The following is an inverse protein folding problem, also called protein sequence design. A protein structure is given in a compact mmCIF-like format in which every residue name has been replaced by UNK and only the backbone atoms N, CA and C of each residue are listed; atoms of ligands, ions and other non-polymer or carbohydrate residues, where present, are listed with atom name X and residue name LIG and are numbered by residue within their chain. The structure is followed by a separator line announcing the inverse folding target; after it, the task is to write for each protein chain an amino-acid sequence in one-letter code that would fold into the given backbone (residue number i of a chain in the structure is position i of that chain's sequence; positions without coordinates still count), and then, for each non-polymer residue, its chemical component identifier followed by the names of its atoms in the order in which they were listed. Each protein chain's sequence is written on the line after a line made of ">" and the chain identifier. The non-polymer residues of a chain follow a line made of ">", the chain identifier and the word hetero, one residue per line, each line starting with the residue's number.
data_IF_942446721789
#
_entry.id   IF_942446721789
#
_cell.length_a   1.000
_cell.length_b   1.000
_cell.length_c   1.000
_cell.angle_alpha   90.00
_cell.angle_beta   90.00
_cell.angle_gamma   90.00
#
_symmetry.space_group_name_H-M   'P 1'
#
loop_
_entity.id
_entity.type
_entity.pdbx_description
1 polymer ?
2 non-polymer ?
3 water ?
#
# COMPACT_ATOMS: atom_id res chain seq x y z
N UNK A 9 -8.29 16.15 -19.88
CA UNK A 9 -7.72 14.82 -20.13
C UNK A 9 -7.45 14.07 -18.81
N UNK A 10 -7.54 12.73 -18.87
CA UNK A 10 -7.22 11.83 -17.77
C UNK A 10 -5.94 11.05 -18.11
N UNK A 11 -4.99 10.94 -17.17
CA UNK A 11 -3.79 10.15 -17.40
C UNK A 11 -3.74 8.99 -16.42
N UNK A 12 -3.18 7.85 -16.86
CA UNK A 12 -2.87 6.73 -15.97
C UNK A 12 -1.37 6.44 -16.05
N UNK A 13 -0.66 6.52 -14.94
CA UNK A 13 0.78 6.32 -14.99
C UNK A 13 1.01 4.83 -14.71
N UNK A 14 1.37 4.07 -15.75
CA UNK A 14 1.19 2.63 -15.69
C UNK A 14 2.25 1.94 -14.82
N UNK A 15 3.35 2.65 -14.51
CA UNK A 15 4.43 2.10 -13.71
C UNK A 15 4.25 2.49 -12.24
N UNK A 16 3.31 3.40 -11.93
CA UNK A 16 3.26 3.99 -10.61
C UNK A 16 3.03 2.98 -9.45
N UNK A 17 2.08 2.05 -9.61
CA UNK A 17 1.71 1.15 -8.55
C UNK A 17 2.88 0.23 -8.22
N UNK A 18 3.68 -0.14 -9.23
CA UNK A 18 4.88 -0.95 -8.98
C UNK A 18 5.89 -0.19 -8.17
N UNK A 19 6.13 1.08 -8.52
CA UNK A 19 7.06 1.92 -7.80
C UNK A 19 6.59 2.20 -6.39
N UNK A 20 5.29 2.46 -6.22
CA UNK A 20 4.71 2.66 -4.92
C UNK A 20 4.88 1.44 -3.99
N UNK A 21 4.57 0.26 -4.50
CA UNK A 21 4.77 -0.98 -3.75
C UNK A 21 6.22 -1.13 -3.30
N UNK A 22 7.16 -0.82 -4.19
CA UNK A 22 8.57 -0.76 -3.85
C UNK A 22 8.82 0.07 -2.58
N UNK A 23 8.25 1.26 -2.52
CA UNK A 23 8.43 2.15 -1.40
C UNK A 23 7.76 1.59 -0.13
N UNK A 24 6.55 1.08 -0.25
CA UNK A 24 5.83 0.50 0.89
C UNK A 24 6.63 -0.71 1.44
N UNK A 25 7.26 -1.50 0.56
CA UNK A 25 8.08 -2.64 0.97
C UNK A 25 9.31 -2.13 1.72
N UNK A 26 9.92 -1.05 1.21
CA UNK A 26 11.02 -0.43 1.95
C UNK A 26 10.58 0.01 3.34
N UNK A 27 9.41 0.65 3.49
CA UNK A 27 8.96 1.15 4.78
C UNK A 27 8.64 0.00 5.74
N UNK A 28 8.10 -1.09 5.20
CA UNK A 28 7.91 -2.30 5.98
C UNK A 28 9.25 -2.84 6.48
N UNK A 29 10.23 -2.97 5.62
CA UNK A 29 11.51 -3.56 5.99
C UNK A 29 12.25 -2.65 6.98
N UNK A 30 11.98 -1.36 6.98
CA UNK A 30 12.64 -0.46 7.92
C UNK A 30 11.72 -0.22 9.11
N UNK A 31 10.58 -0.93 9.16
CA UNK A 31 9.67 -0.85 10.27
C UNK A 31 9.17 0.57 10.51
N UNK A 32 8.75 1.23 9.42
CA UNK A 32 8.22 2.57 9.55
C UNK A 32 6.75 2.56 9.20
N UNK A 33 5.97 3.25 10.04
CA UNK A 33 4.56 3.53 9.83
C UNK A 33 3.66 2.33 10.10
N UNK A 34 4.24 1.22 10.57
CA UNK A 34 3.54 -0.05 10.77
C UNK A 34 2.51 0.07 11.88
N UNK A 35 1.37 -0.60 11.73
CA UNK A 35 0.30 -0.49 12.72
C UNK A 35 -0.21 -1.88 13.14
N UNK A 36 0.49 -2.92 12.70
CA UNK A 36 0.15 -4.28 13.11
C UNK A 36 1.44 -5.03 13.31
N UNK A 37 1.46 -5.83 14.38
CA UNK A 37 2.48 -6.83 14.59
C UNK A 37 1.79 -8.18 14.63
N UNK A 38 2.14 -9.03 13.67
CA UNK A 38 1.69 -10.41 13.64
C UNK A 38 2.67 -11.27 14.44
N UNK A 39 2.15 -11.90 15.51
CA UNK A 39 2.90 -12.91 16.26
C UNK A 39 2.45 -14.30 15.85
N UNK A 40 3.36 -15.03 15.22
CA UNK A 40 3.01 -16.26 14.55
C UNK A 40 3.62 -17.40 15.36
N UNK A 41 2.73 -18.26 15.88
CA UNK A 41 3.16 -19.40 16.70
C UNK A 41 2.79 -20.67 15.94
N UNK A 42 3.77 -21.54 15.70
CA UNK A 42 3.52 -22.81 15.03
C UNK A 42 4.27 -23.93 15.76
N UNK A 43 3.56 -25.04 16.01
CA UNK A 43 4.14 -26.24 16.61
C UNK A 43 5.21 -25.88 17.64
N UNK A 44 6.44 -26.34 17.36
CA UNK A 44 7.56 -26.24 18.26
C UNK A 44 8.55 -25.21 17.73
N UNK A 45 8.37 -24.81 16.46
CA UNK A 45 9.16 -23.75 15.85
C UNK A 45 9.15 -22.51 16.75
N UNK A 46 10.21 -21.65 16.64
CA UNK A 46 10.27 -20.41 17.43
C UNK A 46 9.20 -19.41 16.96
N UNK A 47 8.61 -18.68 17.92
CA UNK A 47 7.64 -17.65 17.59
C UNK A 47 8.31 -16.59 16.72
N UNK A 48 7.58 -16.07 15.73
CA UNK A 48 8.10 -15.00 14.89
C UNK A 48 7.11 -13.84 14.90
N UNK A 49 7.66 -12.63 14.72
CA UNK A 49 6.90 -11.41 14.71
C UNK A 49 7.10 -10.74 13.36
N UNK A 50 6.05 -10.19 12.79
CA UNK A 50 6.14 -9.48 11.53
C UNK A 50 5.42 -8.16 11.67
N UNK A 51 6.12 -7.08 11.42
CA UNK A 51 5.44 -5.80 11.47
C UNK A 51 5.00 -5.43 10.06
N UNK A 52 3.82 -4.81 9.96
CA UNK A 52 3.29 -4.48 8.66
C UNK A 52 2.28 -3.35 8.80
N UNK A 53 1.67 -3.04 7.66
CA UNK A 53 0.64 -2.05 7.50
C UNK A 53 -0.68 -2.73 7.21
N UNK A 54 -1.67 -2.51 8.09
CA UNK A 54 -2.96 -3.16 7.94
C UNK A 54 -3.55 -2.88 6.57
N UNK A 55 -3.39 -1.65 6.04
CA UNK A 55 -4.06 -1.34 4.79
C UNK A 55 -3.41 -2.15 3.66
N UNK A 56 -2.09 -2.40 3.73
CA UNK A 56 -1.46 -3.16 2.65
C UNK A 56 -1.85 -4.65 2.74
N UNK A 57 -1.91 -5.18 3.96
CA UNK A 57 -2.30 -6.59 4.10
C UNK A 57 -3.74 -6.76 3.64
N UNK A 58 -4.62 -5.80 3.99
CA UNK A 58 -6.00 -5.86 3.53
C UNK A 58 -6.10 -5.84 2.02
N UNK A 59 -5.19 -5.12 1.35
CA UNK A 59 -5.18 -5.00 -0.10
C UNK A 59 -4.86 -6.34 -0.76
N UNK A 60 -4.24 -7.26 0.00
CA UNK A 60 -3.76 -8.52 -0.54
C UNK A 60 -4.71 -9.67 -0.30
N UNK A 61 -5.62 -9.52 0.68
CA UNK A 61 -6.32 -10.67 1.24
C UNK A 61 -7.64 -10.23 1.86
N UNK A 62 -8.78 -10.78 1.40
CA UNK A 62 -10.09 -10.54 2.02
C UNK A 62 -10.14 -10.97 3.49
N UNK A 63 -9.31 -11.94 3.83
CA UNK A 63 -9.22 -12.42 5.20
C UNK A 63 -8.51 -11.39 6.07
N UNK A 64 -7.36 -10.86 5.63
CA UNK A 64 -6.74 -9.75 6.34
C UNK A 64 -7.70 -8.55 6.37
N UNK A 65 -8.42 -8.29 5.29
CA UNK A 65 -9.27 -7.13 5.26
C UNK A 65 -10.37 -7.26 6.34
N UNK A 66 -10.99 -8.44 6.45
CA UNK A 66 -12.03 -8.70 7.44
C UNK A 66 -11.46 -8.63 8.85
N UNK A 67 -10.24 -9.16 9.01
CA UNK A 67 -9.56 -9.18 10.29
C UNK A 67 -9.45 -7.77 10.85
N UNK A 68 -9.22 -6.76 9.99
CA UNK A 68 -8.84 -5.45 10.51
C UNK A 68 -9.98 -4.45 10.45
N UNK A 69 -11.12 -4.77 9.83
CA UNK A 69 -12.17 -3.77 9.63
C UNK A 69 -13.50 -4.15 10.32
N UNK A 74 -10.27 0.00 16.88
CA UNK A 74 -8.82 -0.17 17.19
C UNK A 74 -8.05 1.06 16.71
N UNK A 75 -6.97 1.39 17.41
CA UNK A 75 -6.16 2.55 17.10
C UNK A 75 -4.77 2.37 17.70
N UNK A 76 -3.73 2.73 16.93
CA UNK A 76 -2.34 2.47 17.31
C UNK A 76 -1.90 1.07 16.90
N UNK A 77 -0.71 0.68 17.38
CA UNK A 77 -0.10 -0.59 17.06
C UNK A 77 -0.90 -1.72 17.70
N UNK A 78 -1.44 -2.64 16.90
CA UNK A 78 -2.17 -3.78 17.40
C UNK A 78 -1.35 -5.05 17.19
N UNK A 79 -1.13 -5.79 18.30
CA UNK A 79 -0.43 -7.06 18.28
C UNK A 79 -1.46 -8.16 18.09
N UNK A 80 -1.31 -8.93 17.01
CA UNK A 80 -2.28 -9.92 16.56
C UNK A 80 -1.61 -11.29 16.57
N UNK A 81 -2.26 -12.28 17.21
CA UNK A 81 -1.69 -13.61 17.31
C UNK A 81 -2.30 -14.53 16.27
N UNK A 82 -1.42 -15.32 15.65
CA UNK A 82 -1.80 -16.26 14.63
C UNK A 82 -1.22 -17.61 15.03
N UNK A 83 -2.01 -18.69 14.89
CA UNK A 83 -1.54 -20.03 15.23
C UNK A 83 -1.79 -21.01 14.09
N UNK A 84 -0.91 -22.01 13.96
CA UNK A 84 -1.13 -23.11 13.04
C UNK A 84 -0.76 -22.75 11.60
N UNK A 85 -0.02 -21.66 11.42
CA UNK A 85 0.63 -21.39 10.16
C UNK A 85 2.10 -21.12 10.44
N UNK A 86 2.94 -21.83 9.72
CA UNK A 86 4.37 -21.69 9.87
C UNK A 86 4.80 -20.28 9.50
N UNK A 87 5.68 -19.67 10.32
CA UNK A 87 6.21 -18.34 10.07
C UNK A 87 6.74 -18.10 8.66
N UNK A 88 7.38 -19.10 8.07
CA UNK A 88 7.94 -18.98 6.72
C UNK A 88 6.84 -18.81 5.67
N UNK A 89 5.69 -19.47 5.88
CA UNK A 89 4.54 -19.30 5.01
C UNK A 89 4.04 -17.86 5.13
N UNK A 90 3.79 -17.43 6.37
CA UNK A 90 3.27 -16.11 6.60
C UNK A 90 4.22 -15.07 5.98
N UNK A 91 5.52 -15.25 6.19
CA UNK A 91 6.52 -14.41 5.56
C UNK A 91 6.38 -14.33 4.03
N UNK A 92 6.17 -15.46 3.34
CA UNK A 92 5.95 -15.46 1.92
C UNK A 92 4.70 -14.68 1.55
N UNK A 93 3.64 -14.77 2.36
CA UNK A 93 2.39 -14.12 2.03
C UNK A 93 2.54 -12.60 2.21
N UNK A 94 3.24 -12.16 3.26
CA UNK A 94 3.47 -10.75 3.53
C UNK A 94 4.31 -10.18 2.39
N UNK A 95 5.36 -10.92 1.97
CA UNK A 95 6.22 -10.46 0.90
C UNK A 95 5.43 -10.29 -0.39
N UNK A 96 4.51 -11.21 -0.66
CA UNK A 96 3.59 -11.13 -1.79
C UNK A 96 2.76 -9.86 -1.72
N UNK A 97 2.15 -9.59 -0.57
CA UNK A 97 1.32 -8.41 -0.39
C UNK A 97 2.08 -7.11 -0.72
N UNK A 98 3.39 -7.07 -0.48
CA UNK A 98 4.18 -5.86 -0.73
C UNK A 98 4.95 -5.87 -2.04
N UNK A 99 4.92 -6.98 -2.81
CA UNK A 99 5.70 -7.09 -4.04
C UNK A 99 4.92 -7.58 -5.25
N UNK A 100 3.78 -8.23 -5.04
CA UNK A 100 3.02 -8.91 -6.08
C UNK A 100 3.78 -10.12 -6.61
N UNK A 101 4.77 -10.59 -5.87
CA UNK A 101 5.51 -11.75 -6.30
C UNK A 101 5.51 -12.82 -5.20
N UNK A 102 5.40 -14.08 -5.61
CA UNK A 102 5.38 -15.20 -4.69
C UNK A 102 6.51 -16.14 -5.07
N UNK A 103 7.20 -16.62 -4.05
CA UNK A 103 8.28 -17.59 -4.19
C UNK A 103 7.86 -18.94 -3.63
N UNK A 104 8.31 -20.00 -4.30
CA UNK A 104 8.01 -21.37 -3.89
C UNK A 104 9.03 -22.31 -4.51
N UNK A 105 9.02 -23.54 -3.99
CA UNK A 105 9.74 -24.66 -4.57
C UNK A 105 9.03 -25.96 -4.24
N UNK A 106 9.61 -27.05 -4.79
CA UNK A 106 9.05 -28.40 -4.72
C UNK A 106 8.60 -28.72 -3.30
N UNK A 107 9.45 -28.41 -2.31
CA UNK A 107 9.19 -28.90 -0.96
C UNK A 107 8.33 -27.93 -0.15
N UNK A 108 7.99 -26.74 -0.67
CA UNK A 108 7.16 -25.84 0.12
C UNK A 108 5.91 -25.35 -0.63
N UNK A 109 5.69 -25.80 -1.86
CA UNK A 109 4.57 -25.27 -2.64
C UNK A 109 3.26 -25.61 -1.93
N UNK A 110 3.14 -26.80 -1.34
CA UNK A 110 1.90 -27.17 -0.69
C UNK A 110 1.70 -26.30 0.54
N UNK A 111 2.79 -25.98 1.24
CA UNK A 111 2.71 -25.15 2.41
C UNK A 111 2.26 -23.73 2.03
N UNK A 112 2.84 -23.17 0.97
CA UNK A 112 2.46 -21.84 0.50
C UNK A 112 1.01 -21.86 0.05
N UNK A 113 0.63 -22.91 -0.69
CA UNK A 113 -0.74 -23.01 -1.19
C UNK A 113 -1.71 -23.02 0.00
N UNK A 114 -1.39 -23.78 1.06
CA UNK A 114 -2.25 -23.88 2.24
C UNK A 114 -2.50 -22.50 2.86
N UNK A 115 -1.41 -21.75 3.02
CA UNK A 115 -1.43 -20.38 3.49
C UNK A 115 -2.30 -19.46 2.62
N UNK A 116 -2.16 -19.57 1.29
CA UNK A 116 -2.94 -18.75 0.37
C UNK A 116 -4.42 -19.14 0.47
N UNK A 117 -4.67 -20.43 0.62
CA UNK A 117 -6.05 -20.88 0.76
C UNK A 117 -6.63 -20.22 2.02
N UNK A 118 -5.91 -20.39 3.14
CA UNK A 118 -6.37 -19.90 4.42
C UNK A 118 -6.67 -18.39 4.34
N UNK A 119 -5.83 -17.63 3.61
CA UNK A 119 -6.01 -16.20 3.47
C UNK A 119 -6.81 -15.78 2.24
N UNK A 120 -7.36 -16.73 1.48
CA UNK A 120 -8.18 -16.48 0.30
C UNK A 120 -7.43 -15.59 -0.69
N UNK A 121 -6.13 -15.84 -0.88
CA UNK A 121 -5.38 -15.05 -1.85
C UNK A 121 -5.41 -15.84 -3.15
N UNK A 122 -6.44 -15.62 -3.97
CA UNK A 122 -6.72 -16.56 -5.03
C UNK A 122 -5.60 -16.60 -6.08
N UNK A 123 -5.02 -15.46 -6.41
CA UNK A 123 -3.95 -15.43 -7.42
C UNK A 123 -2.79 -16.34 -7.02
N UNK A 124 -2.42 -16.30 -5.74
CA UNK A 124 -1.35 -17.14 -5.22
C UNK A 124 -1.76 -18.60 -5.22
N UNK A 125 -2.99 -18.93 -4.77
CA UNK A 125 -3.49 -20.30 -4.91
C UNK A 125 -3.29 -20.82 -6.35
N UNK A 126 -3.64 -20.01 -7.36
CA UNK A 126 -3.63 -20.47 -8.73
C UNK A 126 -2.18 -20.66 -9.19
N UNK A 127 -1.27 -19.79 -8.72
CA UNK A 127 0.13 -19.85 -9.07
C UNK A 127 0.76 -21.10 -8.46
N UNK A 128 0.39 -21.43 -7.21
CA UNK A 128 0.81 -22.69 -6.61
C UNK A 128 0.29 -23.90 -7.40
N UNK A 129 -0.98 -23.89 -7.81
CA UNK A 129 -1.54 -25.01 -8.54
C UNK A 129 -0.80 -25.17 -9.88
N UNK A 130 -0.56 -24.06 -10.57
CA UNK A 130 0.16 -24.07 -11.84
C UNK A 130 1.52 -24.75 -11.66
N UNK A 131 2.20 -24.39 -10.57
CA UNK A 131 3.51 -24.93 -10.27
C UNK A 131 3.44 -26.43 -10.05
N UNK A 132 2.47 -26.86 -9.24
CA UNK A 132 2.27 -28.26 -8.90
C UNK A 132 1.98 -29.11 -10.13
N UNK A 133 1.12 -28.61 -11.01
CA UNK A 133 0.74 -29.33 -12.21
C UNK A 133 1.92 -29.44 -13.18
N UNK A 134 2.79 -28.43 -13.23
CA UNK A 134 3.97 -28.50 -14.10
C UNK A 134 4.92 -29.62 -13.71
N UNK A 135 5.02 -29.97 -12.42
CA UNK A 135 5.93 -31.01 -11.95
C UNK A 135 5.51 -32.38 -12.51
N UNK B 4 13.69 -29.71 -8.65
CA UNK B 4 14.48 -30.41 -7.62
C UNK B 4 15.71 -29.57 -7.26
N UNK B 5 16.50 -30.07 -6.30
CA UNK B 5 17.72 -29.40 -5.86
C UNK B 5 17.47 -28.20 -4.94
N UNK B 6 16.23 -28.04 -4.43
CA UNK B 6 15.94 -26.96 -3.50
C UNK B 6 15.94 -25.61 -4.21
N UNK B 7 15.68 -25.62 -5.53
CA UNK B 7 15.63 -24.38 -6.29
C UNK B 7 14.33 -23.64 -5.94
N UNK B 8 14.39 -22.31 -5.89
CA UNK B 8 13.19 -21.51 -5.61
C UNK B 8 12.90 -20.68 -6.84
N UNK B 9 11.60 -20.64 -7.18
CA UNK B 9 11.11 -19.92 -8.31
C UNK B 9 10.22 -18.79 -7.79
N UNK B 10 10.26 -17.65 -8.50
CA UNK B 10 9.45 -16.48 -8.23
C UNK B 10 8.48 -16.24 -9.38
N UNK B 11 7.25 -15.78 -9.04
CA UNK B 11 6.21 -15.51 -10.02
C UNK B 11 5.58 -14.18 -9.68
N UNK B 12 5.62 -13.25 -10.62
CA UNK B 12 4.95 -11.97 -10.47
C UNK B 12 3.51 -12.11 -10.96
N UNK B 13 2.55 -11.73 -10.11
CA UNK B 13 1.17 -11.79 -10.48
C UNK B 13 0.80 -10.40 -10.97
N UNK B 14 0.66 -10.26 -12.29
CA UNK B 14 0.64 -8.99 -13.00
C UNK B 14 -0.61 -8.16 -12.71
N UNK B 15 -1.76 -8.76 -12.40
CA UNK B 15 -2.97 -7.99 -12.14
C UNK B 15 -2.99 -7.47 -10.70
N UNK B 16 -2.02 -7.89 -9.87
CA UNK B 16 -2.21 -7.79 -8.44
C UNK B 16 -2.14 -6.35 -7.92
N UNK B 17 -1.12 -5.55 -8.29
CA UNK B 17 -0.95 -4.27 -7.64
C UNK B 17 -2.11 -3.36 -8.01
N UNK B 18 -2.69 -3.51 -9.20
CA UNK B 18 -3.81 -2.70 -9.61
C UNK B 18 -5.04 -3.05 -8.77
N UNK B 19 -5.30 -4.34 -8.59
CA UNK B 19 -6.42 -4.73 -7.73
C UNK B 19 -6.20 -4.28 -6.28
N UNK B 20 -4.96 -4.39 -5.80
CA UNK B 20 -4.62 -3.98 -4.46
C UNK B 20 -4.90 -2.49 -4.27
N UNK B 21 -4.41 -1.66 -5.18
CA UNK B 21 -4.66 -0.23 -5.01
C UNK B 21 -6.17 0.06 -4.99
N UNK B 22 -6.91 -0.68 -5.80
CA UNK B 22 -8.35 -0.50 -5.84
C UNK B 22 -8.98 -0.70 -4.47
N UNK B 23 -8.54 -1.75 -3.76
CA UNK B 23 -8.99 -2.02 -2.41
C UNK B 23 -8.51 -0.93 -1.45
N UNK B 24 -7.25 -0.48 -1.56
CA UNK B 24 -6.80 0.60 -0.68
C UNK B 24 -7.66 1.86 -0.89
N UNK B 25 -8.04 2.16 -2.13
CA UNK B 25 -8.84 3.34 -2.40
C UNK B 25 -10.24 3.17 -1.83
N UNK B 26 -10.77 1.94 -1.89
CA UNK B 26 -12.07 1.65 -1.31
C UNK B 26 -12.05 1.95 0.18
N UNK B 27 -10.97 1.53 0.84
CA UNK B 27 -10.83 1.67 2.29
C UNK B 27 -10.69 3.14 2.64
N UNK B 28 -9.96 3.89 1.80
CA UNK B 28 -9.87 5.33 1.99
C UNK B 28 -11.28 5.94 1.94
N UNK B 29 -12.08 5.53 0.95
CA UNK B 29 -13.34 6.22 0.68
C UNK B 29 -14.39 5.88 1.72
N UNK B 30 -14.25 4.72 2.36
CA UNK B 30 -15.12 4.29 3.43
C UNK B 30 -14.46 4.65 4.77
N UNK B 31 -13.35 5.38 4.68
CA UNK B 31 -12.61 5.92 5.82
C UNK B 31 -12.32 4.84 6.84
N UNK B 32 -11.78 3.70 6.36
CA UNK B 32 -11.35 2.61 7.22
C UNK B 32 -9.84 2.47 7.19
N UNK B 33 -9.28 2.18 8.36
CA UNK B 33 -7.87 1.92 8.63
C UNK B 33 -7.04 3.21 8.50
N UNK B 34 -7.67 4.34 8.21
CA UNK B 34 -6.92 5.57 7.97
C UNK B 34 -6.22 6.04 9.25
N UNK B 35 -5.06 6.69 9.10
CA UNK B 35 -4.27 7.08 10.26
C UNK B 35 -3.85 8.55 10.16
N UNK B 36 -4.31 9.25 9.12
CA UNK B 36 -4.01 10.66 9.02
C UNK B 36 -5.23 11.38 8.48
N UNK B 37 -5.49 12.55 9.06
CA UNK B 37 -6.45 13.48 8.50
C UNK B 37 -5.70 14.74 8.10
N UNK B 38 -5.72 15.04 6.82
CA UNK B 38 -5.15 16.27 6.31
C UNK B 38 -6.18 17.39 6.44
N UNK B 39 -5.75 18.48 7.07
CA UNK B 39 -6.57 19.68 7.15
C UNK B 39 -5.92 20.73 6.29
N UNK B 40 -6.52 20.94 5.12
CA UNK B 40 -5.98 21.76 4.06
C UNK B 40 -6.60 23.15 4.18
N UNK B 41 -5.81 24.12 4.66
CA UNK B 41 -6.23 25.51 4.82
C UNK B 41 -5.52 26.34 3.76
N UNK B 42 -6.30 26.88 2.84
CA UNK B 42 -5.72 27.74 1.82
C UNK B 42 -6.48 29.08 1.79
N UNK B 43 -5.73 30.19 1.82
CA UNK B 43 -6.26 31.54 1.59
C UNK B 43 -7.58 31.80 2.33
N UNK B 44 -7.64 31.41 3.61
CA UNK B 44 -8.80 31.62 4.48
C UNK B 44 -10.12 31.10 3.88
N UNK B 45 -10.09 30.05 3.05
CA UNK B 45 -11.28 29.24 2.83
C UNK B 45 -11.51 28.36 4.06
N UNK B 46 -12.71 27.82 4.31
CA UNK B 46 -12.88 26.86 5.40
C UNK B 46 -11.91 25.68 5.13
N UNK B 47 -11.44 25.04 6.21
CA UNK B 47 -10.44 23.99 6.10
C UNK B 47 -11.12 22.79 5.46
N UNK B 48 -10.41 22.10 4.58
CA UNK B 48 -10.96 20.94 3.88
C UNK B 48 -10.28 19.70 4.43
N UNK B 49 -11.06 18.65 4.66
CA UNK B 49 -10.50 17.49 5.32
C UNK B 49 -10.44 16.32 4.35
N UNK B 50 -9.31 15.60 4.45
CA UNK B 50 -9.11 14.37 3.70
C UNK B 50 -8.50 13.34 4.64
N UNK B 51 -9.13 12.15 4.70
CA UNK B 51 -8.56 11.07 5.47
C UNK B 51 -7.78 10.15 4.53
N UNK B 52 -6.70 9.59 5.06
CA UNK B 52 -5.87 8.72 4.24
C UNK B 52 -4.97 7.88 5.12
N UNK B 53 -4.11 7.07 4.45
CA UNK B 53 -3.17 6.17 5.05
C UNK B 53 -1.76 6.67 4.77
N UNK B 54 -1.04 6.98 5.84
CA UNK B 54 0.30 7.53 5.71
C UNK B 54 1.18 6.68 4.79
N UNK B 55 1.10 5.33 4.92
CA UNK B 55 1.99 4.49 4.13
C UNK B 55 1.71 4.70 2.64
N UNK B 56 0.45 4.97 2.27
CA UNK B 56 0.10 5.09 0.85
C UNK B 56 0.54 6.48 0.37
N UNK B 57 0.31 7.53 1.15
CA UNK B 57 0.77 8.86 0.76
C UNK B 57 2.29 8.87 0.59
N UNK B 58 3.01 8.25 1.53
CA UNK B 58 4.47 8.15 1.47
C UNK B 58 4.93 7.43 0.20
N UNK B 59 4.18 6.44 -0.26
CA UNK B 59 4.52 5.70 -1.46
C UNK B 59 4.41 6.57 -2.71
N UNK B 60 3.71 7.70 -2.64
CA UNK B 60 3.46 8.54 -3.79
C UNK B 60 4.33 9.79 -3.80
N UNK B 61 4.85 10.18 -2.63
CA UNK B 61 5.43 11.51 -2.44
C UNK B 61 6.61 11.42 -1.46
N UNK B 62 7.83 11.77 -1.90
CA UNK B 62 8.95 11.89 -0.96
C UNK B 62 8.74 12.92 0.13
N UNK B 63 7.94 13.95 -0.15
CA UNK B 63 7.57 14.94 0.83
C UNK B 63 6.68 14.36 1.92
N UNK B 64 5.60 13.66 1.54
CA UNK B 64 4.82 12.93 2.53
C UNK B 64 5.67 11.93 3.29
N UNK B 65 6.54 11.20 2.61
CA UNK B 65 7.28 10.15 3.26
C UNK B 65 8.19 10.74 4.35
N UNK B 66 8.87 11.84 4.04
CA UNK B 66 9.72 12.53 5.00
C UNK B 66 8.89 13.05 6.16
N UNK B 67 7.72 13.63 5.86
CA UNK B 67 6.89 14.21 6.88
C UNK B 67 6.48 13.12 7.86
N UNK B 68 6.09 11.95 7.36
CA UNK B 68 5.47 11.00 8.26
C UNK B 68 6.50 10.12 8.97
N UNK B 69 7.71 9.95 8.41
CA UNK B 69 8.70 9.04 8.98
C UNK B 69 9.76 9.73 9.85
N UNK B 70 9.69 11.05 10.05
CA UNK B 70 10.85 11.78 10.58
C UNK B 70 10.71 12.15 12.06
N UNK B 71 9.52 12.57 12.50
CA UNK B 71 9.31 13.03 13.86
C UNK B 71 8.61 11.99 14.73
N UNK B 72 7.70 12.46 15.60
CA UNK B 72 7.00 11.63 16.59
C UNK B 72 5.65 12.26 17.01
N UNK B 73 4.60 11.42 17.08
CA UNK B 73 3.26 11.85 17.49
C UNK B 73 2.71 10.80 18.46
N UNK B 74 1.38 10.55 18.43
CA UNK B 74 0.76 9.61 19.36
C UNK B 74 0.44 8.27 18.68
N UNK B 75 0.78 8.13 17.39
CA UNK B 75 0.64 6.88 16.64
C UNK B 75 -0.83 6.41 16.62
N UNK B 76 -1.76 7.27 17.05
CA UNK B 76 -3.15 7.18 16.66
C UNK B 76 -3.42 8.02 15.42
N UNK B 77 -4.70 8.29 15.13
CA UNK B 77 -5.09 9.22 14.08
C UNK B 77 -4.40 10.56 14.30
N UNK B 78 -3.55 10.99 13.37
CA UNK B 78 -2.92 12.29 13.46
C UNK B 78 -3.58 13.28 12.51
N UNK B 79 -3.83 14.47 13.06
CA UNK B 79 -4.41 15.54 12.29
C UNK B 79 -3.26 16.45 11.88
N UNK B 80 -3.13 16.68 10.57
CA UNK B 80 -1.93 17.31 10.02
C UNK B 80 -2.41 18.54 9.28
N UNK B 81 -1.83 19.66 9.69
CA UNK B 81 -2.17 20.95 9.16
C UNK B 81 -1.38 21.13 7.87
N UNK B 82 -2.08 21.48 6.80
CA UNK B 82 -1.49 21.67 5.50
C UNK B 82 -1.84 23.06 4.99
N UNK B 83 -0.83 23.80 4.54
CA UNK B 83 -1.11 25.10 3.97
C UNK B 83 -0.31 25.23 2.69
N UNK B 84 -0.72 26.20 1.89
CA UNK B 84 -0.01 26.57 0.68
C UNK B 84 -0.51 25.80 -0.53
N UNK B 85 -1.60 25.03 -0.41
CA UNK B 85 -2.16 24.32 -1.55
C UNK B 85 -3.67 24.26 -1.49
N UNK B 86 -4.31 24.52 -2.62
CA UNK B 86 -5.76 24.47 -2.70
C UNK B 86 -6.23 23.04 -2.45
N UNK B 87 -7.28 22.85 -1.62
CA UNK B 87 -7.86 21.54 -1.39
C UNK B 87 -8.24 20.74 -2.64
N UNK B 88 -8.68 21.42 -3.71
CA UNK B 88 -9.03 20.70 -4.92
C UNK B 88 -7.79 20.08 -5.56
N UNK B 89 -6.63 20.72 -5.40
CA UNK B 89 -5.38 20.20 -5.90
C UNK B 89 -5.00 19.00 -5.04
N UNK B 90 -4.98 19.20 -3.72
CA UNK B 90 -4.62 18.13 -2.81
C UNK B 90 -5.55 16.94 -3.03
N UNK B 91 -6.83 17.17 -3.35
CA UNK B 91 -7.75 16.06 -3.58
C UNK B 91 -7.26 15.17 -4.71
N UNK B 92 -6.80 15.77 -5.81
CA UNK B 92 -6.38 15.02 -6.96
C UNK B 92 -5.02 14.36 -6.69
N UNK B 93 -4.17 14.95 -5.85
CA UNK B 93 -2.90 14.31 -5.57
C UNK B 93 -3.12 13.06 -4.69
N UNK B 94 -4.10 13.11 -3.79
CA UNK B 94 -4.44 11.97 -2.97
C UNK B 94 -5.06 10.89 -3.88
N UNK B 95 -5.94 11.30 -4.77
CA UNK B 95 -6.57 10.33 -5.65
C UNK B 95 -5.53 9.63 -6.51
N UNK B 96 -4.52 10.39 -6.99
CA UNK B 96 -3.42 9.83 -7.74
C UNK B 96 -2.66 8.78 -6.93
N UNK B 97 -2.35 9.08 -5.67
CA UNK B 97 -1.56 8.16 -4.85
C UNK B 97 -2.26 6.80 -4.74
N UNK B 98 -3.60 6.83 -4.76
CA UNK B 98 -4.42 5.63 -4.63
C UNK B 98 -4.89 4.97 -5.93
N UNK B 99 -4.72 5.61 -7.11
CA UNK B 99 -5.31 5.15 -8.35
C UNK B 99 -4.31 5.13 -9.50
N UNK B 100 -3.17 5.84 -9.39
CA UNK B 100 -2.23 6.03 -10.48
C UNK B 100 -2.86 6.81 -11.64
N UNK B 101 -3.95 7.51 -11.39
CA UNK B 101 -4.54 8.33 -12.44
C UNK B 101 -4.74 9.76 -11.93
N UNK B 102 -4.64 10.71 -12.86
CA UNK B 102 -4.84 12.12 -12.57
C UNK B 102 -5.59 12.73 -13.74
N UNK B 103 -6.59 13.55 -13.39
CA UNK B 103 -7.41 14.32 -14.31
C UNK B 103 -7.10 15.81 -14.18
N UNK B 104 -7.13 16.51 -15.32
CA UNK B 104 -6.93 17.96 -15.33
C UNK B 104 -7.64 18.59 -16.53
N UNK B 105 -7.78 19.92 -16.46
CA UNK B 105 -8.27 20.75 -17.56
C UNK B 105 -7.36 21.94 -17.79
N UNK B 106 -7.56 22.64 -18.91
CA UNK B 106 -6.77 23.83 -19.16
C UNK B 106 -6.82 24.77 -17.97
N UNK B 107 -7.95 24.84 -17.27
CA UNK B 107 -8.07 25.82 -16.21
C UNK B 107 -7.35 25.38 -14.93
N UNK B 108 -6.89 24.11 -14.79
CA UNK B 108 -6.34 23.66 -13.51
C UNK B 108 -5.00 22.90 -13.63
N UNK B 109 -4.48 22.75 -14.85
CA UNK B 109 -3.25 22.00 -15.08
C UNK B 109 -2.10 22.67 -14.33
N UNK B 110 -2.04 24.01 -14.34
CA UNK B 110 -0.93 24.68 -13.69
C UNK B 110 -1.09 24.53 -12.19
N UNK B 111 -2.34 24.51 -11.72
CA UNK B 111 -2.53 24.34 -10.29
C UNK B 111 -2.01 22.97 -9.87
N UNK B 112 -2.34 21.97 -10.69
CA UNK B 112 -1.99 20.61 -10.35
C UNK B 112 -0.49 20.47 -10.44
N UNK B 113 0.10 21.03 -11.50
CA UNK B 113 1.55 20.91 -11.66
C UNK B 113 2.25 21.52 -10.45
N UNK B 114 1.74 22.65 -9.96
CA UNK B 114 2.35 23.37 -8.87
C UNK B 114 2.31 22.53 -7.60
N UNK B 115 1.15 21.93 -7.32
CA UNK B 115 1.03 20.99 -6.21
C UNK B 115 1.96 19.77 -6.35
N UNK B 116 2.06 19.20 -7.56
CA UNK B 116 2.87 18.03 -7.79
C UNK B 116 4.36 18.36 -7.58
N UNK B 117 4.80 19.56 -7.98
CA UNK B 117 6.16 20.00 -7.73
C UNK B 117 6.37 20.12 -6.23
N UNK B 118 5.41 20.74 -5.53
CA UNK B 118 5.51 20.97 -4.11
C UNK B 118 5.63 19.65 -3.32
N UNK B 119 4.93 18.60 -3.75
CA UNK B 119 4.98 17.31 -3.08
C UNK B 119 5.93 16.30 -3.73
N UNK B 120 6.68 16.75 -4.75
CA UNK B 120 7.68 15.98 -5.47
C UNK B 120 7.12 14.70 -6.07
N UNK B 121 5.93 14.80 -6.63
CA UNK B 121 5.32 13.71 -7.37
C UNK B 121 5.65 13.83 -8.85
N UNK B 122 6.80 13.24 -9.20
CA UNK B 122 7.45 13.51 -10.46
C UNK B 122 6.56 13.02 -11.60
N UNK B 123 5.90 11.87 -11.42
CA UNK B 123 5.10 11.35 -12.52
C UNK B 123 3.90 12.26 -12.82
N UNK B 124 3.33 12.93 -11.82
CA UNK B 124 2.23 13.84 -12.06
C UNK B 124 2.75 15.11 -12.74
N UNK B 125 3.93 15.57 -12.31
CA UNK B 125 4.56 16.75 -12.90
C UNK B 125 4.70 16.49 -14.38
N UNK B 126 5.12 15.28 -14.76
CA UNK B 126 5.41 14.98 -16.16
C UNK B 126 4.13 14.81 -16.99
N UNK B 127 3.06 14.33 -16.38
CA UNK B 127 1.76 14.25 -17.03
C UNK B 127 1.21 15.65 -17.29
N UNK B 128 1.35 16.54 -16.31
CA UNK B 128 0.94 17.93 -16.44
C UNK B 128 1.72 18.60 -17.57
N UNK B 129 3.03 18.31 -17.69
CA UNK B 129 3.86 18.88 -18.73
C UNK B 129 3.38 18.41 -20.08
N UNK B 130 3.01 17.13 -20.14
CA UNK B 130 2.58 16.55 -21.39
C UNK B 130 1.30 17.25 -21.83
N UNK B 131 0.42 17.49 -20.86
CA UNK B 131 -0.85 18.14 -21.12
C UNK B 131 -0.63 19.57 -21.63
N UNK B 132 0.26 20.35 -21.00
CA UNK B 132 0.49 21.74 -21.37
C UNK B 132 1.01 21.86 -22.78
N UNK B 133 1.85 20.93 -23.22
CA UNK B 133 2.48 21.08 -24.52
C UNK B 133 1.56 20.61 -25.66
N UNK B 134 0.42 19.98 -25.40
CA UNK B 134 -0.37 19.56 -26.53
C UNK B 134 -1.49 20.59 -26.77
X LIG C 1 11.76 -23.72 1.02
X LIG C 1 12.62 -22.14 2.67
X LIG C 1 13.66 -22.27 3.74
X LIG C 1 12.66 -24.25 4.57
X LIG C 1 11.67 -24.35 3.42
X LIG C 1 10.25 -24.04 3.84
X LIG C 1 9.49 -23.00 3.22
X LIG C 1 7.65 -25.35 6.24
X LIG C 1 5.74 -25.81 7.49
X LIG C 1 7.68 -27.07 7.84
X LIG C 1 7.20 -21.43 2.86
X LIG C 1 8.15 -22.77 3.60
X LIG C 1 13.01 -22.90 4.83
X LIG C 1 12.04 -23.46 2.31
X LIG C 1 12.03 -22.86 0.16
X LIG C 1 10.99 -24.91 0.54
X LIG C 1 10.29 -24.50 -0.79
X LIG C 1 7.58 -23.55 4.59
X LIG C 1 8.32 -24.56 5.19
X LIG C 1 9.63 -24.82 4.82
X LIG C 1 8.30 -26.35 6.88
X LIG C 1 6.39 -26.82 8.14
X LIG C 1 6.36 -25.08 6.53
X LIG C 1 4.47 -25.53 7.80
X LIG D 1 -11.49 21.83 -12.66
X LIG D 1 -12.91 21.34 -10.69
X LIG D 1 -14.03 22.09 -9.99
X LIG D 1 -12.77 24.07 -9.92
X LIG D 1 -11.68 23.54 -10.86
X LIG D 1 -10.36 23.49 -10.13
X LIG D 1 -9.64 22.29 -10.02
X LIG D 1 -8.06 25.88 -8.25
X LIG D 1 -6.36 26.99 -7.05
X LIG D 1 -8.25 28.16 -7.79
X LIG D 1 -7.47 20.72 -9.24
X LIG D 1 -8.41 22.28 -9.35
X LIG D 1 -13.40 23.06 -9.18
X LIG D 1 -12.03 22.24 -11.47
X LIG D 1 -11.73 20.68 -13.06
X LIG D 1 -10.61 22.72 -13.53
X LIG D 1 -9.60 21.90 -14.36
X LIG D 1 -7.91 23.44 -8.79
X LIG D 1 -8.63 24.64 -8.86
X LIG D 1 -9.85 24.66 -9.55
X LIG D 1 -8.76 27.06 -8.35
X LIG D 1 -7.07 28.15 -7.14
X LIG D 1 -6.87 25.86 -7.62
X LIG D 1 -5.16 26.96 -6.40
#
# INVERSE_FOLDING_TARGET
>A
GSHMGNRTFSYTLEDHTKQAFGIMNELRLSQQLCDVTLQVKYQDAPAAQFMAHKVVLASSSPVFKAMFTNGLREQGMEVVSIEGIHPKVMERLIEFAYTASISMGEKCVLHVMNGAVMYQIDSVVRACADFLVQQLD
>B
GSHMGNRTFSYTLEDHTKQAFGIMNELRLSQQLCDVTLQVKYQDAPAAQFMAHKVVLASSSPVFKAMFTNGLREQGMEVVSIEGIHPKVMERLIEFAYTASISMGEKCVLHVMNGAVMYQIDSVVRACADFLVQQLD
>C hetero
1 A1BCT C2 C3 C4 C5 C6 C7 C12 C13 C14 C15 CL C11 O1 N O C1 C C10 C9 C8 N4 N3 N1 N2
>D hetero
1 A1BCT C2 C3 C4 C5 C6 C7 C12 C13 C14 C15 CL C11 O1 N O C1 C C10 C9 C8 N4 N3 N1 N2
#
